data_IF_452219479890
#
_entry.id   IF_452219479890
#
_cell.length_a   1.000
_cell.length_b   1.000
_cell.length_c   1.000
_cell.angle_alpha   90.00
_cell.angle_beta   90.00
_cell.angle_gamma   90.00
#
_symmetry.space_group_name_H-M   'P 1'
#
loop_
_entity.id
_entity.type
_entity.pdbx_description
1 polymer ?
#
# COMPACT_ATOMS: atom_id res chain seq x y z
N UNK A 1 -19.48 -9.66 -25.63
CA UNK A 1 -18.87 -10.17 -24.63
C UNK A 1 -17.38 -9.21 -23.82
N UNK A 2 -17.68 -9.29 -22.83
CA UNK A 2 -17.07 -8.41 -21.82
C UNK A 2 -14.98 -9.44 -21.83
N UNK A 3 -14.42 -8.18 -22.22
CA UNK A 3 -12.99 -8.38 -22.38
C UNK A 3 -12.90 -8.67 -21.08
N UNK A 4 -11.86 -9.52 -20.83
CA UNK A 4 -11.34 -9.93 -19.45
C UNK A 4 -10.00 -9.26 -19.33
N UNK A 5 -9.77 -8.24 -18.37
CA UNK A 5 -8.93 -7.24 -18.06
C UNK A 5 -7.75 -8.11 -17.09
N UNK A 6 -6.48 -7.87 -17.09
CA UNK A 6 -5.29 -8.34 -16.71
C UNK A 6 -5.68 -8.16 -15.23
N UNK A 7 -6.43 -7.55 -14.69
CA UNK A 7 -6.22 -7.59 -13.13
C UNK A 7 -7.65 -7.94 -12.72
N UNK A 8 -8.75 -8.91 -13.30
CA UNK A 8 -9.85 -8.86 -12.97
C UNK A 8 -9.37 -10.30 -11.82
N UNK A 9 -8.63 -11.10 -11.73
CA UNK A 9 -8.47 -11.81 -10.95
C UNK A 9 -7.73 -11.80 -9.58
N UNK A 10 -7.23 -10.26 -9.77
CA UNK A 10 -6.16 -10.09 -8.87
C UNK A 10 -7.04 -10.00 -7.51
N UNK A 11 -5.55 -10.14 -6.21
CA UNK A 11 -6.41 -10.97 -4.96
C UNK A 11 -5.68 -10.13 -3.76
N UNK A 12 -6.18 -9.86 -2.62
CA UNK A 12 -5.73 -9.27 -1.82
C UNK A 12 -4.07 -9.92 -1.19
N UNK A 13 -3.11 -8.95 -1.24
CA UNK A 13 -1.94 -9.73 -0.97
C UNK A 13 -0.96 -10.39 -1.93
N UNK A 14 -1.73 -10.35 -3.33
CA UNK A 14 -0.55 -10.00 -4.68
C UNK A 14 0.24 -8.97 -4.59
N UNK A 15 1.62 -9.29 -5.27
CA UNK A 15 2.32 -8.50 -5.16
C UNK A 15 2.33 -8.04 -7.27
N UNK A 16 2.23 -6.66 -7.26
CA UNK A 16 2.61 -6.05 -8.65
C UNK A 16 3.91 -5.49 -8.64
N UNK A 17 4.25 -5.24 -9.78
CA UNK A 17 5.18 -3.98 -10.09
C UNK A 17 4.75 -3.21 -10.79
N UNK A 18 4.99 -1.76 -10.37
CA UNK A 18 4.57 -0.90 -11.28
C UNK A 18 5.45 0.30 -11.59
N UNK A 19 4.88 1.38 -12.27
CA UNK A 19 6.30 2.41 -12.84
C UNK A 19 5.50 3.68 -12.28
N UNK A 20 6.50 4.10 -11.63
CA UNK A 20 6.29 5.75 -11.01
C UNK A 20 7.11 6.65 -12.13
N UNK A 21 5.74 7.46 -12.40
CA UNK A 21 6.65 8.76 -13.18
C UNK A 21 7.01 9.93 -12.40
N UNK A 22 7.73 10.85 -13.62
CA UNK A 22 8.75 11.72 -12.45
C UNK A 22 7.21 12.96 -12.01
N UNK A 23 7.46 13.64 -10.94
CA UNK A 23 6.55 14.43 -10.35
C UNK A 23 6.52 15.28 -11.71
N UNK A 24 5.34 15.89 -11.86
CA UNK A 24 4.79 17.33 -12.55
C UNK A 24 5.02 18.44 -11.88
N UNK A 25 5.52 18.38 -10.73
CA UNK A 25 5.37 20.15 -9.74
C UNK A 25 6.55 20.71 -10.38
N UNK A 26 6.41 22.26 -10.16
CA UNK A 26 7.51 23.16 -10.45
C UNK A 26 8.07 23.33 -9.44
N UNK A 27 7.35 22.27 -7.79
CA UNK A 27 8.09 22.80 -6.91
C UNK A 27 8.84 21.22 -6.58
N UNK A 28 8.88 20.44 -6.82
CA UNK A 28 9.75 19.32 -6.61
C UNK A 28 11.02 18.95 -7.84
N UNK A 29 11.86 18.33 -7.04
CA UNK A 29 13.13 17.83 -8.04
C UNK A 29 12.67 16.92 -8.90
N UNK A 30 12.45 17.23 -10.69
CA UNK A 30 12.45 16.14 -11.62
C UNK A 30 13.13 14.88 -11.39
N UNK A 31 12.85 13.74 -10.41
CA UNK A 31 13.25 12.65 -10.78
C UNK A 31 12.70 11.79 -12.42
N UNK A 32 13.64 10.55 -12.26
CA UNK A 32 13.32 9.80 -13.77
C UNK A 32 12.36 9.07 -13.42
N UNK A 33 11.42 8.05 -14.00
CA UNK A 33 10.51 7.07 -14.08
C UNK A 33 11.15 6.13 -13.43
N UNK A 34 10.67 5.25 -12.72
CA UNK A 34 11.44 4.04 -12.32
C UNK A 34 10.61 2.96 -11.77
N UNK A 35 11.26 1.65 -11.83
CA UNK A 35 10.36 0.60 -11.12
C UNK A 35 10.40 0.73 -9.39
N UNK A 36 8.45 0.57 -8.84
CA UNK A 36 8.56 -0.24 -7.74
C UNK A 36 7.66 -1.50 -7.95
N UNK A 37 7.75 -1.68 -6.54
CA UNK A 37 6.78 -2.69 -6.08
C UNK A 37 5.70 -2.41 -5.04
N UNK A 38 4.64 -3.34 -4.55
CA UNK A 38 3.25 -3.00 -4.15
C UNK A 38 2.49 -4.24 -3.68
N UNK A 39 1.74 -4.20 -2.60
CA UNK A 39 0.97 -5.67 -2.16
C UNK A 39 -0.30 -4.96 -2.52
N UNK A 40 -1.52 -5.82 -2.79
CA UNK A 40 -2.71 -5.25 -3.11
C UNK A 40 -3.47 -5.25 -1.60
N UNK A 41 -3.87 -4.67 -1.24
CA UNK A 41 -4.13 -4.19 -0.23
C UNK A 41 -5.92 -4.15 0.28
N UNK A 42 -6.78 -3.42 -1.20
CA UNK A 42 -8.01 -3.46 -1.73
C UNK A 42 -8.41 -3.81 -2.99
N UNK A 43 -9.36 -4.40 -2.87
CA UNK A 43 -9.74 -5.18 -4.84
C UNK A 43 -11.50 -4.72 -4.67
N UNK A 44 -11.87 -3.67 -6.04
CA UNK A 44 -13.09 -3.30 -5.48
C UNK A 44 -13.09 -3.82 -7.78
N UNK A 45 -14.49 -3.87 -7.98
CA UNK A 45 -15.10 -4.24 -9.29
C UNK A 45 -13.78 -3.42 -10.70
N UNK A 46 -14.01 -1.82 -10.33
CA UNK A 46 -13.10 -1.74 -11.27
C UNK A 46 -12.01 -0.98 -11.29
N UNK A 47 -11.64 -1.11 -9.95
CA UNK A 47 -10.00 -1.13 -9.58
C UNK A 47 -9.58 -1.56 -8.11
N UNK A 48 -8.06 -1.74 -8.12
CA UNK A 48 -8.14 -1.89 -6.68
C UNK A 48 -6.50 -0.93 -6.38
N UNK A 49 -6.17 -0.94 -5.32
CA UNK A 49 -5.10 -0.12 -4.07
C UNK A 49 -4.49 -0.96 -3.91
N UNK A 50 -2.98 -0.65 -4.10
CA UNK A 50 -1.53 -1.43 -3.88
C UNK A 50 -0.23 -0.59 -3.23
N UNK A 51 -0.10 -0.87 -2.03
CA UNK A 51 0.37 -0.03 -0.88
C UNK A 51 1.87 -0.58 -1.07
N UNK A 52 2.52 0.29 -1.11
CA UNK A 52 4.10 0.92 -1.90
C UNK A 52 5.07 1.45 -1.08
N UNK A 53 6.59 1.40 -1.37
CA UNK A 53 7.09 1.65 -0.70
C UNK A 53 7.67 3.25 -0.57
N UNK A 54 6.90 3.58 -1.93
CA UNK A 54 7.52 5.34 -2.68
C UNK A 54 5.94 5.92 -1.93
N UNK A 55 6.43 6.78 -0.86
CA UNK A 55 5.74 7.96 -0.29
C UNK A 55 6.72 9.17 0.09
N UNK A 56 6.38 10.09 -0.44
CA UNK A 56 7.11 11.47 0.28
C UNK A 56 6.32 11.87 1.66
N UNK A 57 5.11 11.43 2.20
CA UNK A 57 4.60 11.77 3.12
C UNK A 57 4.44 10.80 3.78
N UNK A 58 4.29 9.59 4.00
CA UNK A 58 4.55 8.41 4.64
C UNK A 58 4.90 6.95 4.27
N UNK A 59 5.34 6.13 4.68
CA UNK A 59 6.29 4.72 4.93
C UNK A 59 5.81 4.46 3.65
N UNK A 60 4.61 4.31 3.70
CA UNK A 60 3.91 3.42 2.91
C UNK A 60 2.74 4.53 2.05
N UNK A 61 2.40 4.52 0.93
CA UNK A 61 1.68 4.81 -0.38
C UNK A 61 0.96 4.00 -0.57
N UNK A 62 -0.32 4.64 -1.02
CA UNK A 62 -1.27 3.74 -1.63
C UNK A 62 -1.54 4.41 -3.11
N UNK A 63 -1.20 3.39 -4.11
CA UNK A 63 -1.63 3.63 -5.89
C UNK A 63 -3.52 3.14 -5.78
N UNK A 64 -4.10 3.93 -6.48
CA UNK A 64 -4.98 3.67 -7.06
C UNK A 64 -4.84 2.93 -8.75
N UNK A 65 -5.18 1.39 -8.99
CA UNK A 65 -4.78 1.16 -10.26
C UNK A 65 -6.45 0.48 -10.95
N UNK A 66 -6.29 0.76 -12.29
CA UNK A 66 -7.68 0.33 -12.64
C UNK A 66 -7.55 -1.47 -13.23
N UNK A 67 -8.24 -2.24 -13.68
CA UNK A 67 -8.22 -3.45 -13.47
C UNK A 67 -7.66 -4.05 -14.67
N UNK A 68 -7.16 -3.09 -15.82
CA UNK A 68 -6.51 -3.01 -16.91
C UNK A 68 -5.08 -3.00 -16.72
N UNK A 69 -4.73 -2.57 -15.48
CA UNK A 69 -3.29 -1.86 -15.33
C UNK A 69 -2.78 -0.46 -15.41
N UNK A 70 -3.73 0.29 -15.98
CA UNK A 70 -3.66 1.72 -16.42
C UNK A 70 -3.82 2.51 -15.04
N UNK A 71 -3.02 3.61 -14.78
CA UNK A 71 -3.56 4.58 -13.79
C UNK A 71 -5.26 5.18 -13.66
N UNK A 72 -5.83 5.26 -12.57
CA UNK A 72 -7.03 5.63 -12.14
C UNK A 72 -7.55 7.05 -12.93
N UNK A 73 -6.50 7.84 -13.63
CA UNK A 73 -6.65 9.03 -13.97
C UNK A 73 -7.35 8.51 -15.14
N UNK A 74 -6.91 7.93 -16.11
CA UNK A 74 -6.82 7.60 -17.26
C UNK A 74 -6.39 8.39 -18.46
N UNK A 75 -5.19 9.18 -17.55
CA UNK A 75 -4.21 10.22 -18.69
C UNK A 75 -3.01 9.60 -19.24
N UNK A 76 -3.25 9.16 -20.68
CA UNK A 76 -2.29 8.30 -21.57
C UNK A 76 -2.50 7.14 -20.92
N UNK A 77 -2.42 6.48 -21.98
CA UNK A 77 -3.02 4.76 -22.77
C UNK A 77 -1.85 3.94 -22.54
N UNK A 78 -1.16 4.30 -21.48
CA UNK A 78 -0.17 3.45 -21.16
C UNK A 78 -0.22 2.27 -19.61
N UNK A 79 -0.14 1.45 -20.01
CA UNK A 79 -0.44 0.34 -18.84
C UNK A 79 1.12 1.07 -17.71
N UNK A 80 0.46 0.92 -16.32
CA UNK A 80 1.80 1.30 -15.39
C UNK A 80 1.87 0.17 -14.72
N UNK A 81 0.34 -1.40 -14.26
CA UNK A 81 0.74 -1.78 -13.32
C UNK A 81 1.33 -3.61 -13.87
N UNK A 82 2.02 -3.63 -13.51
CA UNK A 82 2.40 -5.66 -14.28
C UNK A 82 2.13 -6.90 -12.96
N UNK A 83 2.26 -7.79 -13.34
CA UNK A 83 2.52 -8.51 -12.19
C UNK A 83 3.97 -9.29 -11.61
N UNK A 84 3.81 -9.83 -10.65
CA UNK A 84 5.12 -10.34 -10.42
C UNK A 84 5.11 -11.68 -10.32
N UNK A 85 5.62 -12.19 -10.83
CA UNK A 85 5.84 -13.76 -10.62
C UNK A 85 6.47 -14.11 -9.14
N UNK A 86 5.78 -15.50 -9.09
CA UNK A 86 5.98 -16.26 -7.64
C UNK A 86 7.74 -15.88 -7.38
N UNK A 87 8.41 -16.79 -8.70
CA UNK A 87 9.82 -16.87 -8.89
C UNK A 87 10.93 -15.58 -8.77
N UNK A 88 10.14 -14.23 -9.58
CA UNK A 88 11.08 -13.10 -9.34
C UNK A 88 10.54 -12.14 -8.18
N UNK A 89 9.31 -12.59 -7.15
CA UNK A 89 9.52 -12.27 -5.97
C UNK A 89 10.67 -12.50 -4.77
N UNK A 90 10.82 -14.46 -5.07
CA UNK A 90 11.94 -15.05 -3.97
C UNK A 90 12.80 -14.61 -4.27
N UNK A 91 13.33 -14.06 -5.72
CA UNK A 91 14.44 -14.10 -5.73
C UNK A 91 15.07 -12.53 -5.76
N UNK A 92 14.20 -11.34 -5.51
CA UNK A 92 14.21 -9.93 -5.54
C UNK A 92 14.87 -9.19 -4.03
N UNK A 93 15.84 -9.44 -3.30
CA UNK A 93 15.90 -8.72 -2.64
C UNK A 93 15.20 -7.40 -1.94
N UNK A 94 15.10 -6.54 -2.61
CA UNK A 94 14.26 -5.35 -2.40
C UNK A 94 12.70 -6.28 -2.10
N UNK A 95 12.03 -6.89 -2.76
CA UNK A 95 11.25 -7.36 -2.35
C UNK A 95 10.83 -8.12 -0.97
N UNK A 96 11.80 -9.15 -1.23
CA UNK A 96 11.63 -9.81 0.38
C UNK A 96 12.20 -8.34 1.97
N UNK A 97 12.76 -7.95 1.28
CA UNK A 97 12.83 -6.93 2.15
C UNK A 97 11.79 -6.14 2.68
N UNK A 98 11.00 -5.16 2.19
CA UNK A 98 9.60 -5.03 1.94
C UNK A 98 8.53 -5.38 2.74
N UNK A 99 8.76 -7.28 2.10
CA UNK A 99 7.74 -8.19 2.71
C UNK A 99 7.93 -8.18 3.94
N UNK A 100 9.05 -8.36 4.77
CA UNK A 100 9.30 -8.51 5.96
C UNK A 100 9.27 -7.15 7.11
N UNK A 101 9.47 -5.88 6.50
CA UNK A 101 9.00 -4.79 6.63
C UNK A 101 7.31 -4.51 7.04
N UNK A 102 6.64 -5.06 5.96
CA UNK A 102 5.32 -5.17 6.21
C UNK A 102 4.55 -6.06 7.17
N UNK A 103 5.65 -7.09 7.51
CA UNK A 103 5.23 -8.21 8.94
C UNK A 103 5.21 -7.21 9.81
N UNK A 104 6.99 -6.63 9.97
CA UNK A 104 7.03 -6.12 11.59
C UNK A 104 5.83 -4.94 11.75
N UNK A 105 5.35 -4.14 10.73
CA UNK A 105 4.64 -3.52 10.98
C UNK A 105 2.89 -3.68 11.29
N UNK A 106 2.44 -4.99 10.63
CA UNK A 106 1.23 -5.57 11.13
C UNK A 106 1.75 -5.93 12.46
N UNK A 107 2.48 -6.80 12.95
CA UNK A 107 2.49 -6.94 14.37
C UNK A 107 2.40 -5.46 15.02
N UNK A 108 2.96 -4.94 14.89
CA UNK A 108 3.14 -3.08 15.41
C UNK A 108 1.47 -2.69 15.71
N UNK A 109 1.15 -3.21 14.67
CA UNK A 109 -0.34 -2.85 14.82
C UNK A 109 -1.44 -3.36 15.40
N UNK A 110 -1.15 -4.44 15.30
CA UNK A 110 -1.64 -5.86 16.27
C UNK A 110 -1.41 -5.10 17.74
N UNK A 111 -0.32 -5.20 17.93
CA UNK A 111 -0.08 -4.51 19.39
C UNK A 111 -0.36 -3.49 20.01
N UNK A 112 -0.52 -2.48 18.79
CA UNK A 112 -1.49 -1.41 19.48
C UNK A 112 -2.61 -1.55 18.89
N UNK A 113 -3.37 -2.20 18.75
CA UNK A 113 -4.72 -2.67 18.52
C UNK A 113 -5.28 -3.20 19.98
N UNK A 114 -4.23 -4.20 20.50
CA UNK A 114 -4.68 -4.83 21.80
C UNK A 114 -4.83 -4.00 23.56
N UNK A 115 -3.73 -3.05 23.12
CA UNK A 115 -3.24 -1.76 24.11
C UNK A 115 -4.54 -1.10 24.32
N UNK A 116 -5.41 -0.97 22.77
CA UNK A 116 -6.54 0.42 22.67
C UNK A 116 -7.45 -0.59 23.04
N UNK A 117 -7.70 -1.98 23.12
CA UNK A 117 -8.83 -2.67 23.70
C UNK A 117 -8.35 -2.67 25.42
N UNK A 118 -7.24 -2.47 25.57
CA UNK A 118 -7.06 -2.59 27.33
C UNK A 118 -7.32 -1.51 27.87
N UNK A 119 -7.06 -0.31 26.90
CA UNK A 119 -7.38 0.93 28.02
C UNK A 119 -9.43 1.08 27.50
N UNK A 120 -9.71 0.87 26.61
CA UNK A 120 -11.32 0.91 26.69
C UNK A 120 -11.95 -0.20 27.38
N UNK A 121 -11.06 -1.42 28.03
CA UNK A 121 -11.83 -2.31 28.70
C UNK A 121 -12.02 -1.63 30.48
N UNK A 122 -10.77 -0.60 30.50
CA UNK A 122 -10.56 -0.03 31.70
C UNK A 122 -9.05 -1.03 32.33
N UNK A 123 -8.62 -1.57 31.56
CA UNK A 123 -7.40 -2.96 31.97
C UNK A 123 -6.48 -1.86 32.36
N UNK A 124 -5.94 -0.84 31.87
CA UNK A 124 -5.13 -0.15 31.47
C UNK A 124 -5.69 1.55 31.46
N UNK A 125 -5.20 2.41 32.65
CA UNK A 125 -5.29 3.62 32.84
C UNK A 125 -4.41 4.54 32.19
N UNK A 126 -4.47 4.97 31.12
CA UNK A 126 -3.47 6.01 31.09
C UNK A 126 -3.42 7.54 31.62
N UNK A 127 -2.65 7.90 31.87
CA UNK A 127 -2.21 9.04 32.89
C UNK A 127 -2.81 9.35 33.99
N UNK A 128 -2.83 8.16 35.09
CA UNK A 128 -3.31 8.61 36.41
C UNK A 128 -3.84 9.68 36.96
N UNK A 129 -2.62 10.16 36.94
CA UNK A 129 -2.00 11.54 37.22
C UNK A 129 -3.05 12.72 37.23
N UNK A 130 -3.47 12.80 35.77
CA UNK A 130 -3.98 13.81 34.83
C UNK A 130 -5.44 13.23 35.18
N UNK A 131 -6.40 13.65 36.25
CA UNK A 131 -8.11 13.77 35.96
C UNK A 131 -8.77 13.76 35.12
N UNK A 132 -9.68 13.44 34.69
CA UNK A 132 -10.12 13.59 33.39
C UNK A 132 -11.60 15.18 34.23
N UNK A 133 -11.65 16.12 33.24
CA UNK A 133 -12.41 16.95 33.69
C UNK A 133 -13.32 16.21 34.01
N UNK A 134 -14.47 17.29 35.09
CA UNK A 134 -15.69 17.24 35.54
C UNK A 134 -17.09 17.68 34.70
N UNK A 135 -17.96 17.36 34.22
CA UNK A 135 -19.14 17.17 33.35
C UNK A 135 -19.74 18.61 34.20
#
# INVERSE_FOLDING_TARGET
>A
MKKTRQFDDIKNGELIRFIVEPSSSPYEKKGKAHWDFGIVVCNYMKNFFAVTTTGKWSAFYTFNIRKDGMDKSGKGAKQIAFRISPQEAENNVDIQRFLRIREQIKALENEASCLNKQIDEGEIIMFPEYPLPED
#
